data_IF_700836272263
#
_entry.id   IF_700836272263
#
_cell.length_a   1.000
_cell.length_b   1.000
_cell.length_c   1.000
_cell.angle_alpha   90.00
_cell.angle_beta   90.00
_cell.angle_gamma   90.00
#
_symmetry.space_group_name_H-M   'P 1'
#
loop_
_entity.id
_entity.type
_entity.pdbx_description
1 polymer ?
#
# COMPACT_ATOMS: atom_id res chain seq x y z
N UNK A 1 -15.71 13.53 -0.32
CA UNK A 1 -16.24 11.80 -0.68
C UNK A 1 -14.46 11.61 0.07
N UNK A 2 -15.49 10.10 0.70
CA UNK A 2 -14.11 8.96 1.32
C UNK A 2 -14.58 7.92 0.70
N UNK A 3 -13.23 7.26 -0.12
CA UNK A 3 -13.56 5.84 -0.55
C UNK A 3 -12.52 4.92 0.71
N UNK A 4 -13.29 3.99 0.92
CA UNK A 4 -12.65 2.80 1.80
C UNK A 4 -12.19 1.82 0.81
N UNK A 5 -11.20 0.90 1.46
CA UNK A 5 -10.18 -0.34 0.93
C UNK A 5 -9.34 -1.36 1.82
N UNK A 6 -9.69 -2.36 2.01
CA UNK A 6 -8.49 -3.52 2.37
C UNK A 6 -7.88 -3.90 1.51
N UNK A 7 -6.55 -3.73 1.79
CA UNK A 7 -5.08 -4.23 1.09
C UNK A 7 -5.29 -5.76 0.77
N UNK A 8 -5.97 -6.78 2.10
CA UNK A 8 -6.56 -7.69 1.76
C UNK A 8 -7.35 -8.08 0.58
N UNK A 9 -8.36 -7.12 -0.02
CA UNK A 9 -9.44 -7.41 -0.94
C UNK A 9 -8.95 -6.89 -2.48
N UNK A 10 -7.90 -5.78 -2.11
CA UNK A 10 -7.64 -6.03 -3.65
C UNK A 10 -5.97 -6.91 -3.86
N UNK A 11 -6.25 -7.27 -4.90
CA UNK A 11 -4.97 -8.61 -5.12
C UNK A 11 -3.39 -7.59 -5.39
N UNK A 12 -3.85 -5.99 -6.14
CA UNK A 12 -2.47 -5.51 -6.29
C UNK A 12 -1.66 -4.49 -5.02
N UNK A 13 -2.83 -4.51 -4.14
CA UNK A 13 -2.10 -4.41 -2.71
C UNK A 13 -1.99 -5.29 -1.83
N UNK A 14 -2.66 -6.38 -1.77
CA UNK A 14 -2.21 -7.16 -1.22
C UNK A 14 -0.86 -7.85 -1.75
N UNK A 15 -0.32 -8.19 -2.69
CA UNK A 15 1.00 -8.64 -3.57
C UNK A 15 1.86 -7.26 -3.32
N UNK A 16 1.64 -5.96 -3.17
CA UNK A 16 2.50 -5.07 -2.41
C UNK A 16 3.34 -5.19 -1.43
N UNK A 17 2.20 -5.53 -0.05
CA UNK A 17 2.27 -5.75 0.88
C UNK A 17 3.07 -7.19 1.37
N UNK A 18 2.85 -7.89 1.00
CA UNK A 18 3.33 -9.37 1.29
C UNK A 18 4.82 -8.97 0.90
N UNK A 19 4.95 -8.51 -0.64
CA UNK A 19 6.85 -8.10 -1.01
C UNK A 19 6.99 -7.34 -0.08
N UNK A 20 6.35 -6.21 1.05
CA UNK A 20 7.09 -5.16 1.75
C UNK A 20 7.71 -6.48 2.82
N UNK A 21 6.45 -6.84 3.45
CA UNK A 21 6.72 -7.78 4.62
C UNK A 21 7.88 -8.79 4.73
N UNK A 22 7.83 -9.26 3.05
CA UNK A 22 8.78 -10.73 2.91
C UNK A 22 10.28 -9.74 2.84
N UNK A 23 10.66 -8.65 2.31
CA UNK A 23 11.67 -7.73 2.52
C UNK A 23 12.42 -7.41 3.80
N UNK A 24 11.51 -7.27 4.75
CA UNK A 24 11.62 -7.07 6.18
C UNK A 24 12.10 -8.12 7.27
N UNK A 25 11.52 -9.38 6.68
CA UNK A 25 11.84 -10.30 7.33
C UNK A 25 13.13 -11.14 6.72
N UNK A 26 13.41 -10.89 5.67
CA UNK A 26 14.71 -11.36 5.17
C UNK A 26 15.62 -10.53 5.38
N UNK A 27 15.56 -8.92 5.39
CA UNK A 27 16.36 -7.89 6.65
C UNK A 27 17.07 -8.65 7.50
N UNK A 28 15.40 -9.01 8.47
CA UNK A 28 15.90 -9.56 9.92
C UNK A 28 16.94 -10.90 9.82
N UNK A 29 16.43 -11.85 8.85
CA UNK A 29 17.30 -13.00 8.91
C UNK A 29 18.48 -12.36 8.41
N UNK A 30 19.14 -11.49 7.97
CA UNK A 30 20.30 -11.53 7.30
C UNK A 30 21.22 -10.82 8.29
N UNK A 31 20.43 -9.76 9.13
CA UNK A 31 21.18 -9.38 10.21
C UNK A 31 21.03 -10.52 11.29
N UNK A 32 20.58 -11.68 11.75
CA UNK A 32 20.56 -12.41 12.52
C UNK A 32 21.88 -13.41 12.30
N UNK A 33 21.96 -13.64 10.96
CA UNK A 33 23.01 -14.51 9.90
C UNK A 33 24.61 -13.61 10.45
N UNK A 34 24.64 -12.57 9.76
CA UNK A 34 25.44 -11.49 10.22
C UNK A 34 25.81 -11.57 11.98
N UNK A 35 25.29 -11.59 12.78
CA UNK A 35 25.53 -11.33 14.45
C UNK A 35 26.07 -12.96 14.22
N UNK A 36 25.50 -14.12 13.87
CA UNK A 36 26.01 -15.15 14.46
C UNK A 36 27.05 -15.33 13.50
N UNK A 37 27.51 -14.60 12.31
CA UNK A 37 29.41 -14.88 11.71
C UNK A 37 30.16 -13.89 12.68
N UNK A 38 29.62 -13.05 13.81
CA UNK A 38 30.55 -12.06 14.60
C UNK A 38 30.65 -12.71 15.49
N UNK A 39 30.16 -14.11 15.81
CA UNK A 39 30.38 -15.17 17.27
C UNK A 39 29.51 -14.89 18.18
N UNK A 40 27.64 -14.22 17.70
CA UNK A 40 26.86 -14.67 18.55
C UNK A 40 26.79 -15.99 18.79
N UNK A 41 25.84 -16.43 19.68
CA UNK A 41 25.05 -17.77 20.25
C UNK A 41 23.96 -17.79 19.18
N UNK A 42 24.54 -19.44 18.65
CA UNK A 42 23.53 -19.37 17.81
C UNK A 42 21.86 -19.90 17.66
N UNK A 43 21.42 -20.59 18.95
CA UNK A 43 20.61 -20.69 19.34
C UNK A 43 19.49 -19.58 19.75
N UNK A 44 20.27 -18.51 21.09
CA UNK A 44 19.52 -17.50 21.12
C UNK A 44 19.35 -16.21 19.84
N UNK A 45 20.39 -16.63 19.04
CA UNK A 45 20.28 -15.79 17.71
C UNK A 45 19.23 -16.55 16.66
N UNK A 46 19.00 -17.32 16.85
CA UNK A 46 17.60 -18.38 16.24
C UNK A 46 16.03 -18.04 16.75
N UNK A 47 16.58 -18.23 18.03
CA UNK A 47 14.76 -17.65 18.76
C UNK A 47 14.89 -15.94 18.34
N UNK A 48 15.82 -15.37 18.74
CA UNK A 48 15.29 -13.92 18.41
C UNK A 48 14.58 -13.49 16.79
N UNK A 49 15.28 -14.43 15.99
CA UNK A 49 14.95 -14.33 14.51
C UNK A 49 13.54 -14.80 14.89
N UNK A 50 13.02 -15.96 14.97
CA UNK A 50 11.81 -16.50 15.09
C UNK A 50 10.58 -15.94 15.57
N UNK A 51 11.04 -15.14 17.19
CA UNK A 51 9.74 -13.86 17.78
C UNK A 51 9.88 -12.90 16.56
N UNK A 52 10.93 -12.35 16.02
CA UNK A 52 10.63 -11.13 15.34
C UNK A 52 9.89 -11.52 13.97
N UNK A 53 9.89 -12.69 13.38
CA UNK A 53 9.43 -13.22 12.11
C UNK A 53 7.88 -13.17 12.07
N UNK A 54 7.66 -13.72 13.95
CA UNK A 54 6.29 -13.85 14.28
C UNK A 54 5.58 -12.30 14.85
N UNK A 55 6.26 -11.82 15.35
CA UNK A 55 5.77 -10.12 15.47
C UNK A 55 5.76 -9.75 14.23
N UNK A 56 6.64 -9.06 13.45
CA UNK A 56 6.19 -8.99 11.80
C UNK A 56 5.15 -9.90 11.37
N UNK A 57 5.34 -10.72 10.99
CA UNK A 57 3.97 -11.43 10.14
C UNK A 57 2.41 -11.28 11.25
N UNK A 58 2.53 -11.27 12.27
CA UNK A 58 1.16 -10.56 12.90
C UNK A 58 0.45 -9.84 12.87
N UNK A 59 1.49 -8.73 12.46
CA UNK A 59 1.57 -7.27 12.05
C UNK A 59 1.08 -6.86 11.43
N UNK A 60 1.57 -8.23 9.93
CA UNK A 60 1.28 -7.71 8.59
C UNK A 60 -0.25 -8.13 8.81
N UNK A 61 -0.64 -9.28 9.29
CA UNK A 61 -2.36 -9.57 8.87
C UNK A 61 -3.31 -8.51 9.49
N UNK A 62 -2.89 -7.98 10.87
CA UNK A 62 -3.59 -6.91 11.50
C UNK A 62 -3.41 -5.32 10.24
N UNK A 63 -2.60 -5.22 9.91
CA UNK A 63 -2.15 -4.24 8.96
C UNK A 63 -3.05 -4.36 7.32
N UNK A 64 -2.79 -5.50 6.91
CA UNK A 64 -3.95 -5.72 5.58
C UNK A 64 -5.09 -6.16 6.17
N UNK A 65 -5.87 -6.73 7.22
CA UNK A 65 -6.94 -6.49 7.55
C UNK A 65 -7.89 -4.70 7.87
N UNK A 66 -7.10 -4.04 8.14
CA UNK A 66 -7.27 -2.54 8.45
C UNK A 66 -7.81 -1.87 6.97
N UNK A 67 -9.38 -1.05 7.36
CA UNK A 67 -9.84 -0.52 6.64
C UNK A 67 -9.01 0.88 5.93
N UNK A 68 -8.82 1.04 4.99
CA UNK A 68 -7.61 2.33 4.64
C UNK A 68 -8.86 3.47 3.32
N UNK A 69 -8.39 4.55 4.22
CA UNK A 69 -9.39 5.19 3.51
C UNK A 69 -8.53 6.35 2.47
N UNK A 70 -9.19 7.10 1.29
CA UNK A 70 -8.74 7.89 0.61
C UNK A 70 -9.75 8.45 0.57
N UNK A 71 -9.57 10.16 0.52
CA UNK A 71 -10.23 11.00 0.72
C UNK A 71 -10.23 12.29 -0.54
N UNK A 72 -10.97 12.77 -0.98
CA UNK A 72 -11.15 13.77 -1.91
C UNK A 72 -11.82 14.93 -1.37
N UNK A 73 -11.28 15.85 -1.20
CA UNK A 73 -11.49 17.30 -0.68
C UNK A 73 -11.08 18.24 -2.08
N UNK A 74 -11.72 19.05 -2.73
CA UNK A 74 -11.86 19.71 -3.72
C UNK A 74 -11.09 18.92 -4.78
N UNK A 75 -9.76 19.89 -5.37
CA UNK A 75 -9.02 19.60 -6.28
C UNK A 75 -7.91 18.26 -5.71
N UNK A 76 -8.30 17.89 -4.40
CA UNK A 76 -7.03 17.25 -3.65
C UNK A 76 -7.46 15.53 -3.48
N UNK A 77 -6.57 14.87 -3.79
CA UNK A 77 -6.95 13.11 -3.07
C UNK A 77 -5.94 13.20 -1.91
N UNK A 78 -6.21 12.58 -0.63
CA UNK A 78 -5.69 12.37 0.49
C UNK A 78 -5.53 11.15 0.32
N UNK A 79 -4.06 10.57 0.80
CA UNK A 79 -3.92 9.20 1.31
C UNK A 79 -2.59 9.41 2.39
N UNK A 80 -3.15 9.48 3.78
CA UNK A 80 -1.93 10.09 4.85
C UNK A 80 -0.95 9.00 4.81
N UNK A 81 -0.03 10.13 4.42
CA UNK A 81 0.79 11.30 4.58
C UNK A 81 0.44 12.02 3.12
N UNK A 82 0.28 11.03 2.02
CA UNK A 82 0.51 11.81 0.65
C UNK A 82 -0.95 12.35 0.57
N UNK A 83 -0.76 13.24 -0.47
CA UNK A 83 -1.55 13.96 -1.42
C UNK A 83 -1.28 14.25 -2.51
N UNK A 84 -2.39 14.58 -3.86
CA UNK A 84 -2.45 14.61 -5.49
C UNK A 84 -3.26 15.50 -5.39
N UNK A 85 -2.70 16.59 -6.35
CA UNK A 85 -3.56 17.64 -6.97
C UNK A 85 -4.19 16.96 -8.27
N UNK A 86 -5.40 17.02 -8.48
CA UNK A 86 -6.07 16.55 -9.92
C UNK A 86 -6.19 17.27 -10.50
N UNK A 87 -5.94 18.62 -10.30
CA UNK A 87 -5.21 19.41 -11.92
C UNK A 87 -4.21 19.52 -12.10
N UNK A 88 -3.03 18.73 -11.57
CA UNK A 88 -1.62 18.61 -12.04
C UNK A 88 -1.26 17.15 -12.18
N UNK A 89 -2.30 16.28 -12.68
CA UNK A 89 -1.96 14.85 -13.01
C UNK A 89 -2.62 15.56 -14.72
N UNK A 90 -1.31 14.47 -15.67
CA UNK A 90 -1.71 14.11 -16.94
C UNK A 90 -2.68 13.65 -17.26
N UNK A 91 -3.29 12.89 -16.56
CA UNK A 91 -4.67 12.17 -16.86
C UNK A 91 -4.76 10.65 -15.83
N UNK A 92 -5.24 9.86 -15.88
CA UNK A 92 -5.87 8.34 -15.02
C UNK A 92 -5.61 7.31 -15.93
N UNK A 93 -5.34 6.26 -15.51
CA UNK A 93 -5.22 4.85 -16.08
C UNK A 93 -6.25 3.70 -15.11
N UNK A 94 -7.54 3.44 -15.73
CA UNK A 94 -8.15 2.43 -15.51
C UNK A 94 -7.98 0.78 -15.49
N UNK A 95 -7.69 0.17 -14.36
CA UNK A 95 -7.52 -1.11 -14.37
C UNK A 95 -9.10 -2.31 -13.61
N UNK A 96 -9.73 -2.08 -14.72
CA UNK A 96 -11.14 -2.52 -13.97
C UNK A 96 -10.74 -4.07 -13.22
N UNK A 97 -9.96 -4.65 -13.87
CA UNK A 97 -10.17 -6.42 -13.41
C UNK A 97 -9.26 -6.47 -12.46
N UNK A 98 -8.40 -5.47 -12.12
CA UNK A 98 -8.14 -5.35 -10.93
C UNK A 98 -8.67 -4.19 -10.06
N UNK A 99 -9.63 -3.27 -10.14
CA UNK A 99 -10.24 -2.25 -9.23
C UNK A 99 -8.88 -1.15 -8.86
N UNK A 100 -8.30 -1.14 -9.97
CA UNK A 100 -7.15 0.15 -9.96
C UNK A 100 -7.14 0.99 -10.50
N UNK A 101 -7.09 2.60 -10.28
CA UNK A 101 -6.89 3.72 -10.78
C UNK A 101 -5.66 4.42 -10.78
N UNK A 102 -4.58 4.20 -11.80
CA UNK A 102 -3.40 5.42 -11.78
C UNK A 102 -3.43 6.65 -11.79
N UNK A 103 -3.29 7.48 -11.21
CA UNK A 103 -2.63 8.65 -11.99
C UNK A 103 -1.60 9.32 -12.51
N UNK A 104 -1.55 9.23 -13.41
CA UNK A 104 -0.36 9.70 -14.68
C UNK A 104 0.18 11.32 -14.09
N UNK A 105 1.53 11.36 -14.65
CA UNK A 105 2.10 12.61 -14.25
C UNK A 105 2.23 12.90 -12.14
N UNK A 106 2.18 12.22 -11.46
CA UNK A 106 1.95 12.50 -10.33
C UNK A 106 3.24 12.04 -9.51
N UNK A 107 3.58 13.30 -8.91
CA UNK A 107 4.91 13.11 -7.99
C UNK A 107 5.39 12.50 -6.88
N UNK A 108 6.70 12.35 -6.57
CA UNK A 108 7.40 11.40 -5.47
C UNK A 108 6.54 10.88 -4.42
N UNK A 109 6.05 12.19 -3.83
CA UNK A 109 5.50 11.99 -2.35
C UNK A 109 3.70 12.25 -2.97
N UNK A 110 3.31 11.72 -3.80
CA UNK A 110 1.59 11.73 -4.30
C UNK A 110 1.28 10.15 -4.25
N UNK A 111 0.10 10.31 -3.92
CA UNK A 111 -0.71 9.31 -4.52
C UNK A 111 -1.00 9.04 -5.89
N UNK A 112 -0.09 7.79 -5.91
CA UNK A 112 -0.19 7.69 -7.36
C UNK A 112 -1.37 6.34 -7.98
N UNK A 113 -1.98 5.82 -6.89
CA UNK A 113 -2.38 4.46 -7.09
C UNK A 113 -3.42 4.38 -6.33
N UNK A 114 -4.90 4.50 -6.40
CA UNK A 114 -6.03 4.54 -6.05
C UNK A 114 -6.57 3.22 -5.91
N UNK A 115 -6.99 2.14 -5.17
CA UNK A 115 -7.22 0.73 -4.48
C UNK A 115 -8.61 0.90 -4.46
N UNK A 116 -9.39 -0.10 -4.82
CA UNK A 116 -11.24 -0.26 -4.02
C UNK A 116 -11.71 -1.45 -4.67
N UNK A 117 -12.72 -1.89 -3.78
CA UNK A 117 -12.94 -3.24 -3.32
C UNK A 117 -13.85 -3.32 -4.05
N UNK A 118 -15.27 -2.49 -4.52
CA UNK A 118 -16.21 -2.73 -5.23
C UNK A 118 -16.09 -1.72 -6.80
N UNK A 119 -16.95 -2.14 -7.23
CA UNK A 119 -17.28 -1.57 -8.84
C UNK A 119 -17.96 -0.68 -8.98
N UNK A 120 -18.49 0.07 -7.77
CA UNK A 120 -19.28 1.17 -7.67
C UNK A 120 -18.48 1.79 -7.11
N UNK A 121 -17.67 2.28 -6.07
CA UNK A 121 -16.70 3.05 -5.38
C UNK A 121 -15.43 3.48 -7.11
N UNK A 122 -15.61 2.44 -7.71
CA UNK A 122 -14.78 2.59 -8.72
C UNK A 122 -14.85 3.78 -9.66
N UNK A 123 -16.13 3.45 -10.35
CA UNK A 123 -16.66 3.61 -11.23
C UNK A 123 -17.45 5.36 -10.92
N UNK A 124 -17.82 5.71 -9.34
CA UNK A 124 -18.30 6.58 -8.62
C UNK A 124 -16.59 7.75 -9.27
N UNK A 125 -15.66 6.79 -8.79
CA UNK A 125 -14.41 7.63 -8.26
C UNK A 125 -13.67 8.37 -9.94
N UNK A 126 -14.12 7.01 -11.64
CA UNK A 126 -13.46 7.70 -12.54
C UNK A 126 -14.24 8.71 -12.85
N UNK A 127 -16.23 8.58 -12.72
CA UNK A 127 -17.10 10.17 -13.11
C UNK A 127 -16.65 10.73 -12.32
N UNK A 128 -15.55 11.09 -11.22
CA UNK A 128 -15.43 12.48 -10.70
C UNK A 128 -13.91 12.59 -11.27
N UNK A 129 -13.32 12.09 -11.48
CA UNK A 129 -12.01 12.11 -12.00
C UNK A 129 -12.08 13.14 -13.58
N UNK A 130 -12.98 12.56 -14.29
CA UNK A 130 -13.39 13.02 -15.57
C UNK A 130 -13.78 14.22 -15.80
N UNK A 131 -14.59 14.32 -14.30
CA UNK A 131 -15.01 15.93 -14.22
C UNK A 131 -14.12 16.81 -13.41
N UNK A 132 -13.36 16.02 -12.88
CA UNK A 132 -12.09 17.22 -12.46
C UNK A 132 -11.05 17.82 -13.79
N UNK A 133 -11.15 16.94 -14.62
CA UNK A 133 -9.88 17.02 -15.62
C UNK A 133 -10.65 17.45 -16.70
N UNK A 134 -12.22 17.51 -17.18
CA UNK A 134 -13.08 18.07 -18.63
C UNK A 134 -13.08 19.51 -17.77
N UNK A 135 -12.78 19.87 -16.81
CA UNK A 135 -12.67 21.66 -16.53
C UNK A 135 -11.52 22.11 -16.46
#
# INVERSE_FOLDING_TARGET
MIWTYRAMNNPVARRKWVIFVLLIIAAGFGFTAYKIAAGAEVGKSLIFAAIFALFVSLYAIITLGKPRHYTIDGDFVYYKPFRTNLKKIEGFEVDEGRKVIKLKGAGIFSVRTLYFENDDDLKQAVRKLERILER
#
